data_IF_501489099494
#
_entry.id   IF_501489099494
#
_cell.length_a   1.000
_cell.length_b   1.000
_cell.length_c   1.000
_cell.angle_alpha   90.00
_cell.angle_beta   90.00
_cell.angle_gamma   90.00
#
_symmetry.space_group_name_H-M   'P 1'
#
loop_
_entity.id
_entity.type
_entity.pdbx_description
1 polymer ?
#
# COMPACT_ATOMS: atom_id res chain seq x y z
N UNK A 1 -10.12 4.48 -11.24
CA UNK A 1 -9.60 2.70 -11.86
C UNK A 1 -8.43 2.38 -11.56
N UNK A 2 -8.27 1.84 -10.32
CA UNK A 2 -6.99 1.31 -9.94
C UNK A 2 -7.19 0.14 -9.17
N UNK A 3 -8.30 -0.33 -8.65
CA UNK A 3 -8.43 -1.66 -8.31
C UNK A 3 -7.91 -3.10 -8.71
N UNK A 4 -7.83 -3.29 -10.21
CA UNK A 4 -7.10 -4.39 -10.65
C UNK A 4 -6.02 -3.97 -10.86
N UNK A 5 -5.30 -2.75 -10.60
CA UNK A 5 -3.55 -2.92 -10.64
C UNK A 5 -3.01 -2.53 -9.33
N UNK A 6 -3.71 -2.12 -8.49
CA UNK A 6 -3.54 -2.03 -6.83
C UNK A 6 -3.62 -3.21 -6.17
N UNK A 7 -4.86 -4.53 -6.72
CA UNK A 7 -5.13 -5.31 -6.19
C UNK A 7 -3.72 -6.37 -6.69
N UNK A 8 -3.33 -6.43 -8.02
CA UNK A 8 -2.41 -7.14 -8.12
C UNK A 8 -0.79 -7.12 -7.81
N UNK A 9 -0.35 -5.62 -7.73
CA UNK A 9 0.60 -5.36 -6.90
C UNK A 9 0.65 -5.73 -5.28
N UNK A 10 -0.81 -5.32 -4.54
CA UNK A 10 -0.85 -5.70 -3.11
C UNK A 10 -1.09 -7.57 -3.32
N UNK A 11 -1.29 -8.04 -4.18
CA UNK A 11 -1.32 -9.65 -3.80
C UNK A 11 -0.11 -10.19 -3.91
N UNK A 12 0.79 -9.62 -5.14
CA UNK A 12 2.05 -10.45 -5.17
C UNK A 12 3.12 -10.13 -4.14
N UNK A 13 3.14 -8.48 -3.78
CA UNK A 13 3.46 -8.08 -2.13
C UNK A 13 3.41 -8.76 -1.39
N UNK A 14 1.83 -9.17 -1.01
CA UNK A 14 1.41 -9.56 0.34
C UNK A 14 1.80 -11.01 0.12
N UNK A 15 1.96 -11.70 -0.75
CA UNK A 15 2.35 -13.37 -1.16
C UNK A 15 3.92 -13.66 -0.40
N UNK A 16 4.36 -12.22 -1.56
CA UNK A 16 5.92 -12.46 -1.35
C UNK A 16 6.62 -12.03 0.38
N UNK A 17 5.66 -11.46 1.42
CA UNK A 17 5.92 -10.94 2.48
C UNK A 17 5.10 -12.33 3.46
N UNK A 18 4.14 -12.84 2.65
CA UNK A 18 3.54 -14.37 3.26
C UNK A 18 4.61 -15.19 3.38
N UNK A 19 5.55 -15.09 2.18
CA UNK A 19 6.48 -16.53 1.97
C UNK A 19 7.28 -16.26 2.99
N UNK A 20 8.01 -15.22 2.78
CA UNK A 20 9.05 -15.25 4.05
C UNK A 20 8.98 -15.18 5.53
N UNK A 21 7.23 -14.60 5.99
CA UNK A 21 6.87 -14.56 7.31
C UNK A 21 5.82 -15.14 7.44
N UNK A 22 5.71 -16.59 7.14
CA UNK A 22 4.81 -17.90 7.08
C UNK A 22 4.09 -17.15 8.40
N UNK A 23 4.72 -17.49 9.32
CA UNK A 23 3.83 -17.09 10.75
C UNK A 23 2.94 -15.72 10.74
N UNK A 24 3.17 -14.63 10.24
CA UNK A 24 2.29 -13.28 10.14
C UNK A 24 1.13 -13.28 9.92
N UNK A 25 0.10 -13.12 10.62
CA UNK A 25 -1.29 -12.89 10.32
C UNK A 25 -1.49 -11.75 9.46
N UNK A 26 -2.78 -11.62 8.55
CA UNK A 26 -3.39 -10.90 7.56
C UNK A 26 -3.00 -9.24 8.41
N UNK A 27 -3.22 -9.12 9.48
CA UNK A 27 -2.72 -7.67 9.95
C UNK A 27 -1.68 -7.25 9.77
N UNK A 28 -0.36 -8.39 10.12
CA UNK A 28 0.69 -7.84 10.27
C UNK A 28 1.23 -7.73 8.70
N UNK A 29 0.46 -8.63 8.20
CA UNK A 29 1.12 -8.13 6.33
C UNK A 29 0.39 -6.79 5.55
N UNK A 30 -0.54 -6.55 6.14
CA UNK A 30 -1.35 -5.29 5.69
C UNK A 30 -0.53 -4.13 6.44
N UNK A 31 -0.31 -4.26 7.62
CA UNK A 31 0.53 -3.29 8.57
C UNK A 31 1.56 -2.88 7.55
N UNK A 32 2.32 -4.22 6.90
CA UNK A 32 3.56 -3.98 6.80
C UNK A 32 3.43 -3.23 5.40
N UNK A 33 2.35 -3.43 4.46
CA UNK A 33 2.48 -2.82 3.01
C UNK A 33 1.74 -1.32 3.11
N UNK A 34 1.40 -0.79 4.25
CA UNK A 34 0.94 0.28 4.56
C UNK A 34 2.50 1.23 4.67
N UNK A 35 2.63 0.48 5.57
CA UNK A 35 4.60 1.29 6.18
C UNK A 35 5.49 1.55 4.75
N UNK A 36 5.91 0.84 4.36
CA UNK A 36 6.78 0.63 2.97
C UNK A 36 6.53 1.31 1.82
N UNK A 37 4.79 1.87 1.54
CA UNK A 37 4.45 2.56 0.17
C UNK A 37 5.18 4.05 0.29
N UNK A 38 5.24 4.46 -1.21
CA UNK A 38 6.08 5.32 -1.20
C UNK A 38 5.04 6.48 -0.97
N UNK A 39 5.54 7.60 -0.07
CA UNK A 39 5.34 8.76 0.28
C UNK A 39 5.00 9.81 -1.43
N UNK A 40 3.70 9.69 -1.44
CA UNK A 40 3.32 10.83 -2.84
C UNK A 40 3.19 12.02 -2.49
N UNK A 41 4.39 13.22 -2.92
CA UNK A 41 4.43 14.30 -3.08
C UNK A 41 3.00 15.14 -2.51
N UNK A 42 3.14 15.55 -1.26
CA UNK A 42 2.27 16.45 -0.51
C UNK A 42 2.21 17.54 -1.04
N UNK A 43 2.16 18.01 -2.05
CA UNK A 43 1.49 18.81 -2.92
C UNK A 43 0.00 19.72 -2.71
N UNK A 44 -0.12 20.07 -2.12
CA UNK A 44 -1.65 20.61 -2.10
C UNK A 44 -2.36 21.40 -2.91
N UNK A 45 -1.54 21.74 -3.79
CA UNK A 45 -2.29 22.26 -5.39
C UNK A 45 -2.65 21.28 -6.61
N UNK A 46 -2.01 20.13 -6.29
CA UNK A 46 -2.49 18.94 -7.13
C UNK A 46 -3.28 18.46 -6.16
N UNK A 47 -2.90 18.04 -5.64
CA UNK A 47 -3.54 16.90 -4.30
C UNK A 47 -4.03 17.49 -2.74
N UNK A 48 -5.35 18.54 -3.58
CA UNK A 48 -5.37 19.18 -2.10
C UNK A 48 -6.13 18.07 -0.73
N UNK A 49 -6.59 16.91 -0.91
CA UNK A 49 -6.90 16.00 0.03
C UNK A 49 -5.70 15.02 0.51
N UNK A 50 -4.30 15.36 0.18
CA UNK A 50 -3.79 14.14 0.57
C UNK A 50 -4.01 13.04 0.52
N UNK A 51 -3.73 12.69 2.07
CA UNK A 51 -4.06 11.45 2.57
C UNK A 51 -5.43 10.98 2.38
N UNK A 52 -6.25 11.73 2.09
CA UNK A 52 -8.09 11.24 2.44
C UNK A 52 -8.02 11.15 0.94
N UNK A 53 -6.90 11.00 -0.30
CA UNK A 53 -6.88 10.89 -1.71
C UNK A 53 -5.88 9.66 -1.97
N UNK A 54 -4.76 9.46 -1.37
CA UNK A 54 -4.28 8.35 -1.58
C UNK A 54 -3.83 7.18 -0.55
N UNK A 55 -4.38 7.50 0.36
CA UNK A 55 -3.76 6.90 1.68
C UNK A 55 -2.23 7.18 2.02
N UNK A 56 -1.90 5.80 2.34
CA UNK A 56 -0.45 6.10 2.94
C UNK A 56 0.99 5.83 1.40
N UNK A 57 0.22 6.28 0.34
CA UNK A 57 0.96 6.49 -0.38
C UNK A 57 0.78 5.23 -1.61
N UNK A 58 1.92 5.36 -2.56
CA UNK A 58 1.97 4.74 -3.91
C UNK A 58 2.50 2.78 -3.51
N UNK A 59 1.48 1.91 -3.91
CA UNK A 59 2.22 0.90 -4.20
C UNK A 59 2.22 0.28 -5.10
#
# INVERSE_FOLDING_TARGET
MACPHAATATATAALFVKTIHPNWSATGIKSALITITFIMEPDAVVNPDLELAFGSGNI
#
